data_IF_480805160164
#
_entry.id   IF_480805160164
#
_cell.length_a   1.000
_cell.length_b   1.000
_cell.length_c   1.000
_cell.angle_alpha   90.00
_cell.angle_beta   90.00
_cell.angle_gamma   90.00
#
_symmetry.space_group_name_H-M   'P 1'
#
loop_
_entity.id
_entity.type
_entity.pdbx_description
1 polymer ?
#
# COMPACT_ATOMS: atom_id res chain seq x y z
N UNK A 1 -21.11 33.22 38.20
CA UNK A 1 -20.57 34.75 38.40
C UNK A 1 -19.45 34.81 39.73
N UNK A 2 -18.30 35.17 39.36
CA UNK A 2 -17.48 35.79 39.94
C UNK A 2 -16.09 36.00 39.34
N UNK A 3 -15.95 37.34 38.60
CA UNK A 3 -14.30 38.05 38.96
C UNK A 3 -13.18 37.59 38.44
N UNK A 4 -12.81 38.43 37.32
CA UNK A 4 -11.66 39.64 37.18
C UNK A 4 -10.58 39.59 37.17
N UNK A 5 -9.60 40.24 36.71
CA UNK A 5 -8.13 40.84 37.42
C UNK A 5 -6.98 40.05 36.44
N UNK A 6 -6.89 40.29 35.16
CA UNK A 6 -5.51 41.00 34.64
C UNK A 6 -4.39 41.37 35.52
N UNK A 7 -3.30 40.72 35.01
CA UNK A 7 -1.85 41.23 35.27
C UNK A 7 -1.10 40.88 33.88
N UNK A 8 -1.04 41.97 33.18
CA UNK A 8 0.75 42.79 32.99
C UNK A 8 1.67 42.17 33.12
N UNK A 9 2.61 42.57 31.73
CA UNK A 9 3.96 42.98 31.54
C UNK A 9 4.98 42.35 32.07
N UNK A 10 5.34 41.84 30.91
CA UNK A 10 7.13 41.95 30.46
C UNK A 10 7.63 42.12 29.27
N UNK A 11 7.75 43.27 28.51
CA UNK A 11 8.15 43.56 27.14
C UNK A 11 9.15 43.96 28.35
N UNK A 12 10.47 43.10 27.72
CA UNK A 12 11.89 43.34 28.35
C UNK A 12 12.24 43.65 26.75
N UNK A 13 13.36 44.84 26.11
CA UNK A 13 13.68 45.43 24.91
C UNK A 13 15.18 44.59 24.72
N UNK A 14 15.65 44.49 23.47
CA UNK A 14 16.93 45.01 23.04
C UNK A 14 17.99 44.36 22.97
N UNK A 15 18.87 44.28 22.11
CA UNK A 15 19.18 44.52 20.92
C UNK A 15 19.70 44.02 19.69
N UNK A 16 18.84 45.27 18.69
CA UNK A 16 19.65 44.77 17.04
C UNK A 16 21.11 44.77 17.05
N UNK A 17 22.15 43.47 16.34
CA UNK A 17 23.44 43.55 16.19
C UNK A 17 23.43 43.74 15.17
N UNK A 18 23.69 44.94 14.64
CA UNK A 18 24.11 45.39 13.52
C UNK A 18 25.74 45.63 13.34
N UNK A 19 26.26 44.18 12.55
CA UNK A 19 27.92 44.61 12.99
C UNK A 19 28.41 44.97 11.40
N UNK A 20 28.41 45.53 11.01
CA UNK A 20 29.36 46.41 9.67
C UNK A 20 30.58 46.04 9.62
N UNK A 21 30.76 44.97 8.92
CA UNK A 21 32.29 44.73 8.72
C UNK A 21 32.41 44.46 7.04
N UNK A 22 33.80 44.36 6.30
CA UNK A 22 34.27 45.02 5.33
C UNK A 22 33.56 44.14 3.89
N UNK A 23 32.90 45.08 2.56
CA UNK A 23 32.88 44.73 1.78
C UNK A 23 34.61 44.21 0.92
N UNK A 24 34.87 43.20 1.34
CA UNK A 24 35.86 42.65 0.56
C UNK A 24 35.72 42.44 -0.79
N UNK A 25 36.49 42.55 -1.58
CA UNK A 25 36.29 42.51 -3.49
C UNK A 25 35.64 40.80 -3.93
N UNK A 26 35.21 40.99 -4.46
CA UNK A 26 34.06 39.93 -4.86
C UNK A 26 35.28 39.77 -6.55
N UNK A 27 36.66 39.00 -6.16
CA UNK A 27 37.54 38.84 -7.83
C UNK A 27 36.40 37.50 -8.12
N UNK A 28 36.24 37.97 -9.24
CA UNK A 28 35.14 37.00 -9.95
C UNK A 28 36.91 36.68 -11.10
N UNK A 29 36.54 35.26 -10.91
CA UNK A 29 37.74 34.52 -11.94
C UNK A 29 37.39 33.05 -11.47
N UNK A 30 36.71 32.34 -12.59
CA UNK A 30 36.80 30.46 -12.98
C UNK A 30 36.97 29.69 -12.44
N UNK A 31 35.72 29.01 -12.99
CA UNK A 31 35.26 27.45 -13.13
C UNK A 31 34.74 27.18 -11.92
N UNK A 32 33.45 27.03 -11.81
CA UNK A 32 32.50 26.14 -11.95
C UNK A 32 32.87 25.22 -12.97
N UNK A 33 33.22 23.81 -12.90
CA UNK A 33 32.65 22.81 -13.48
C UNK A 33 31.44 23.00 -13.35
N UNK A 34 30.24 22.96 -13.94
CA UNK A 34 28.94 22.74 -14.27
C UNK A 34 29.31 20.90 -14.62
N UNK A 35 28.73 20.13 -14.13
CA UNK A 35 28.87 18.55 -13.56
C UNK A 35 27.66 18.55 -14.45
N UNK A 36 28.23 18.19 -15.74
CA UNK A 36 27.06 17.86 -16.33
C UNK A 36 26.17 16.39 -16.12
N UNK A 37 25.35 16.41 -14.90
CA UNK A 37 24.11 15.29 -15.21
C UNK A 37 23.93 14.44 -16.28
N UNK A 38 24.36 13.11 -16.33
CA UNK A 38 23.90 12.97 -17.32
C UNK A 38 22.00 12.58 -17.04
N UNK A 39 21.61 13.14 -18.55
CA UNK A 39 20.22 12.75 -18.42
C UNK A 39 19.85 11.26 -17.97
N UNK A 40 19.06 10.91 -16.86
CA UNK A 40 18.25 9.79 -16.54
C UNK A 40 17.47 9.62 -17.83
N UNK A 41 18.36 8.18 -18.09
CA UNK A 41 17.12 7.06 -19.49
C UNK A 41 15.87 6.89 -18.65
N UNK A 42 15.12 7.54 -19.91
CA UNK A 42 14.08 7.67 -20.05
C UNK A 42 13.21 6.31 -20.31
N UNK A 43 13.68 5.06 -20.68
CA UNK A 43 12.93 3.85 -20.30
C UNK A 43 13.19 3.53 -18.95
N UNK A 44 14.39 3.99 -18.25
CA UNK A 44 14.42 3.17 -16.61
C UNK A 44 13.63 3.98 -15.63
N UNK A 45 13.53 4.88 -15.95
CA UNK A 45 12.32 6.05 -15.49
C UNK A 45 10.99 5.41 -15.71
N UNK A 46 10.39 5.37 -16.83
CA UNK A 46 9.28 4.50 -17.17
C UNK A 46 9.33 3.37 -16.28
N UNK A 47 10.22 2.00 -16.51
CA UNK A 47 10.23 1.02 -15.66
C UNK A 47 9.94 1.20 -14.53
N UNK A 48 10.61 2.12 -13.68
CA UNK A 48 10.58 2.02 -11.88
C UNK A 48 8.90 3.08 -11.84
N UNK A 49 8.58 3.54 -12.50
CA UNK A 49 7.09 4.01 -12.03
C UNK A 49 5.94 3.08 -12.18
N UNK A 50 6.32 2.13 -13.51
CA UNK A 50 5.22 1.04 -13.83
C UNK A 50 5.65 0.06 -12.45
N UNK A 51 6.59 -0.17 -12.01
CA UNK A 51 6.90 -1.14 -10.82
C UNK A 51 5.81 -0.31 -9.01
N UNK A 52 6.23 1.33 -9.37
CA UNK A 52 5.36 1.54 -8.52
C UNK A 52 4.31 1.38 -8.55
N UNK A 53 3.37 2.21 -9.96
CA UNK A 53 1.47 1.83 -10.33
C UNK A 53 1.91 0.11 -9.61
N UNK A 54 1.97 -1.10 -9.93
CA UNK A 54 2.10 -2.20 -9.48
C UNK A 54 1.94 -2.64 -8.30
N UNK A 55 2.99 -2.18 -7.68
CA UNK A 55 3.16 -2.14 -5.82
C UNK A 55 2.28 -1.61 -4.98
N UNK A 56 1.27 -0.28 -5.80
CA UNK A 56 0.54 0.60 -5.43
C UNK A 56 -0.85 -0.57 -5.38
N UNK A 57 -0.82 -0.75 -6.74
CA UNK A 57 -2.25 -1.70 -7.49
C UNK A 57 -2.46 -3.37 -6.44
N UNK A 58 -1.48 -3.46 -6.01
CA UNK A 58 -1.76 -5.03 -5.47
C UNK A 58 -1.26 -4.55 -3.67
N UNK A 59 -0.89 -3.63 -3.41
CA UNK A 59 -1.21 -2.82 -2.16
C UNK A 59 -2.64 -2.59 -1.89
N UNK A 60 -3.16 -1.72 -2.61
CA UNK A 60 -4.69 -1.64 -2.28
C UNK A 60 -5.89 -3.19 -2.61
N UNK A 61 -5.16 -3.62 -3.56
CA UNK A 61 -6.19 -4.97 -3.83
C UNK A 61 -5.85 -6.34 -2.40
N UNK A 62 -4.62 -6.14 -1.62
CA UNK A 62 -4.13 -7.10 -0.89
C UNK A 62 -5.37 -6.30 0.72
N UNK A 63 -5.62 -4.88 0.90
CA UNK A 63 -6.27 -4.54 1.34
C UNK A 63 -7.91 -4.97 1.49
N UNK A 64 -8.66 -5.23 0.80
CA UNK A 64 -9.59 -5.40 0.03
C UNK A 64 -10.50 -6.92 1.38
N UNK A 65 -11.66 -6.66 1.34
CA UNK A 65 -12.06 -7.74 1.97
C UNK A 65 -12.70 -8.83 1.62
N UNK A 66 -13.19 -8.54 0.02
CA UNK A 66 -13.44 -9.55 -0.89
C UNK A 66 -12.37 -10.23 -1.09
N UNK A 67 -12.83 -11.52 -1.44
CA UNK A 67 -11.53 -12.45 -2.33
C UNK A 67 -11.11 -12.36 -3.54
N UNK A 68 -12.69 -12.30 -4.13
CA UNK A 68 -12.87 -12.52 -5.74
C UNK A 68 -11.99 -11.48 -6.45
N UNK A 69 -12.00 -10.39 -6.01
CA UNK A 69 -10.73 -9.14 -6.62
C UNK A 69 -9.93 -9.78 -6.78
N UNK A 70 -9.00 -10.46 -5.52
CA UNK A 70 -8.24 -11.15 -5.37
C UNK A 70 -7.62 -12.11 -6.82
N UNK A 71 -8.59 -13.59 -7.01
CA UNK A 71 -8.62 -14.22 -7.97
C UNK A 71 -8.73 -13.56 -9.18
N UNK A 72 -9.46 -13.22 -9.78
CA UNK A 72 -9.76 -12.10 -10.71
C UNK A 72 -8.22 -11.44 -11.08
N UNK A 73 -7.64 -10.78 -10.03
CA UNK A 73 -6.00 -10.58 -10.33
C UNK A 73 -5.44 -11.33 -10.90
N UNK A 74 -5.56 -12.63 -10.38
CA UNK A 74 -4.66 -13.43 -10.32
C UNK A 74 -4.58 -14.37 -11.98
N UNK A 75 -6.55 -14.48 -12.22
CA UNK A 75 -6.95 -14.35 -13.91
C UNK A 75 -6.28 -13.64 -15.12
N UNK A 76 -6.38 -12.44 -14.54
CA UNK A 76 -5.94 -11.71 -15.50
C UNK A 76 -4.34 -11.66 -16.27
N UNK A 77 -3.88 -11.76 -14.84
CA UNK A 77 -1.99 -11.30 -14.45
C UNK A 77 -1.70 -12.25 -14.95
N UNK A 78 -1.83 -13.87 -14.48
CA UNK A 78 -0.90 -15.31 -14.37
C UNK A 78 -0.29 -14.85 -15.85
N UNK A 79 -0.63 -14.82 -17.08
CA UNK A 79 0.86 -15.07 -18.19
C UNK A 79 1.48 -13.29 -18.53
N UNK A 80 1.66 -12.45 -17.54
CA UNK A 80 2.20 -11.18 -17.86
C UNK A 80 3.39 -11.50 -16.86
N UNK A 81 4.32 -12.03 -17.67
CA UNK A 81 6.06 -11.98 -16.96
C UNK A 81 6.28 -10.87 -16.37
N UNK A 82 6.23 -9.57 -16.47
CA UNK A 82 6.37 -8.24 -15.55
C UNK A 82 5.31 -7.88 -14.18
N UNK A 83 4.01 -9.23 -14.87
CA UNK A 83 3.68 -8.86 -12.92
C UNK A 83 3.66 -10.16 -12.61
N UNK A 84 4.46 -10.87 -12.82
CA UNK A 84 5.09 -12.38 -11.79
C UNK A 84 4.85 -12.21 -10.81
N UNK A 85 6.03 -11.47 -9.84
CA UNK A 85 6.22 -11.19 -8.61
C UNK A 85 4.99 -10.80 -7.93
N UNK A 86 4.06 -10.50 -8.48
CA UNK A 86 3.01 -9.09 -8.15
C UNK A 86 1.63 -10.51 -7.96
N UNK A 87 1.42 -11.42 -8.73
CA UNK A 87 0.39 -12.64 -9.00
C UNK A 87 0.91 -13.74 -8.13
N UNK A 88 2.19 -13.70 -7.60
CA UNK A 88 2.47 -14.63 -6.46
C UNK A 88 2.09 -14.04 -5.63
N UNK A 89 2.75 -12.81 -5.05
CA UNK A 89 2.30 -12.20 -4.03
C UNK A 89 0.50 -12.26 -3.46
N UNK A 90 -0.21 -12.32 -4.56
CA UNK A 90 -1.68 -12.29 -4.86
C UNK A 90 -2.22 -13.47 -4.11
N UNK A 91 -1.38 -14.63 -4.91
CA UNK A 91 -1.71 -16.13 -4.61
C UNK A 91 -1.56 -16.38 -3.58
N UNK A 92 -0.22 -16.33 -2.63
CA UNK A 92 -0.17 -16.56 -1.25
C UNK A 92 -1.38 -15.51 -0.29
N UNK A 93 -1.35 -14.29 -0.55
CA UNK A 93 -2.82 -13.95 0.37
C UNK A 93 -4.08 -14.80 -0.16
N UNK A 94 -3.93 -14.87 -1.32
CA UNK A 94 -5.39 -15.16 -1.60
C UNK A 94 -5.55 -16.95 -0.68
N UNK A 95 -4.60 -18.13 -0.83
CA UNK A 95 -4.42 -18.66 -0.58
C UNK A 95 -4.82 -19.11 1.37
N UNK A 96 -3.37 -18.18 1.63
CA UNK A 96 -3.78 -17.73 3.64
C UNK A 96 -5.27 -17.48 3.74
N UNK A 97 -6.42 -16.59 2.68
CA UNK A 97 -7.85 -16.20 3.61
C UNK A 97 -8.49 -17.63 2.78
N UNK A 98 -8.39 -18.02 2.02
CA UNK A 98 -9.06 -19.21 1.98
C UNK A 98 -9.17 -20.19 2.79
N UNK A 99 -7.86 -20.40 3.87
CA UNK A 99 -7.37 -21.46 4.61
C UNK A 99 -7.84 -20.72 5.99
N UNK A 100 -8.58 -19.14 6.02
CA UNK A 100 -8.90 -18.31 7.45
C UNK A 100 -10.79 -18.97 7.29
N UNK A 101 -10.94 -19.03 5.82
CA UNK A 101 -12.20 -19.24 5.46
C UNK A 101 -12.73 -20.73 6.07
N UNK A 102 -12.06 -21.87 5.27
CA UNK A 102 -12.01 -23.06 5.80
C UNK A 102 -12.29 -23.24 7.31
N UNK A 103 -11.62 -22.88 7.58
CA UNK A 103 -11.49 -22.89 9.21
C UNK A 103 -12.66 -22.06 10.09
N UNK A 104 -12.64 -21.05 9.77
CA UNK A 104 -14.08 -20.17 9.70
C UNK A 104 -15.52 -21.05 9.82
N UNK A 105 -15.56 -22.46 8.21
CA UNK A 105 -16.59 -23.17 8.38
C UNK A 105 -16.71 -24.12 8.85
N UNK A 106 -15.65 -24.42 9.42
CA UNK A 106 -15.31 -25.77 10.26
C UNK A 106 -15.43 -25.66 11.46
N UNK A 107 -15.63 -24.63 12.31
CA UNK A 107 -16.18 -24.29 13.63
C UNK A 107 -17.13 -23.76 14.04
N UNK A 108 -18.12 -23.94 13.05
CA UNK A 108 -19.56 -23.49 13.13
C UNK A 108 -20.15 -24.59 12.58
N UNK A 109 -21.69 -25.50 12.68
CA UNK A 109 -22.05 -26.33 12.73
C UNK A 109 -22.57 -25.86 10.93
N UNK A 110 -22.36 -26.93 10.55
CA UNK A 110 -22.79 -26.96 8.90
C UNK A 110 -23.74 -27.49 8.83
N UNK A 111 -24.73 -26.49 7.84
CA UNK A 111 -26.33 -27.41 7.39
C UNK A 111 -26.30 -26.41 6.32
N UNK A 112 -27.74 -26.65 5.61
CA UNK A 112 -28.00 -25.92 4.78
C UNK A 112 -27.74 -24.72 4.00
N UNK A 113 -27.89 -23.93 4.99
CA UNK A 113 -28.01 -23.01 5.25
C UNK A 113 -25.98 -22.07 4.88
N UNK A 114 -25.73 -22.41 5.59
CA UNK A 114 -24.11 -22.38 6.05
C UNK A 114 -23.53 -22.76 4.65
N UNK A 115 -24.02 -23.75 4.05
CA UNK A 115 -23.39 -24.31 2.95
C UNK A 115 -24.18 -23.45 1.66
N UNK A 116 -24.81 -23.09 1.78
CA UNK A 116 -25.63 -22.10 0.61
C UNK A 116 -24.25 -21.11 0.74
N UNK A 117 -24.55 -20.26 1.83
CA UNK A 117 -23.51 -19.52 2.05
C UNK A 117 -21.83 -19.00 1.57
N UNK A 118 -21.44 -20.07 2.05
CA UNK A 118 -20.00 -21.07 1.94
C UNK A 118 -20.15 -20.67 0.32
N UNK A 119 -21.08 -21.35 -0.64
CA UNK A 119 -20.50 -21.45 -2.02
C UNK A 119 -21.18 -20.07 -2.83
N UNK A 120 -21.96 -19.11 -2.15
CA UNK A 120 -22.17 -17.94 -2.88
C UNK A 120 -21.17 -16.91 -2.51
N UNK A 121 -20.52 -16.87 -1.01
CA UNK A 121 -19.98 -15.96 -0.91
C UNK A 121 -18.25 -16.69 -1.45
N UNK A 122 -17.57 -17.48 -1.81
CA UNK A 122 -16.58 -18.03 -2.11
C UNK A 122 -16.10 -19.11 -3.04
N UNK A 123 -17.70 -19.26 -3.42
CA UNK A 123 -17.74 -20.75 -4.81
C UNK A 123 -16.36 -19.94 -6.20
N UNK A 124 -15.75 -18.58 -6.23
CA UNK A 124 -15.04 -18.34 -7.16
C UNK A 124 -13.80 -18.00 -7.37
N UNK A 125 -13.42 -17.54 -5.15
CA UNK A 125 -12.30 -17.31 -4.88
C UNK A 125 -11.44 -18.19 -4.54
N UNK A 126 -12.16 -19.40 -3.83
CA UNK A 126 -11.91 -20.44 -2.89
C UNK A 126 -12.69 -21.67 -3.65
N UNK A 127 -12.94 -22.15 -4.47
CA UNK A 127 -13.32 -23.17 -5.25
C UNK A 127 -13.14 -24.81 -4.50
N UNK A 128 -11.85 -24.84 -4.28
CA UNK A 128 -11.42 -25.95 -3.43
C UNK A 128 -12.18 -26.25 -1.92
N UNK A 129 -11.99 -25.21 -1.44
CA UNK A 129 -12.93 -24.89 0.02
C UNK A 129 -14.19 -25.48 0.04
N UNK A 130 -14.84 -25.06 -1.05
CA UNK A 130 -15.98 -25.48 -1.19
C UNK A 130 -16.30 -26.80 -1.25
N UNK A 131 -15.98 -27.53 -2.50
CA UNK A 131 -15.69 -28.58 -2.44
C UNK A 131 -15.98 -29.42 -1.80
N UNK A 132 -14.42 -29.39 -0.68
CA UNK A 132 -13.64 -30.15 0.45
C UNK A 132 -14.65 -30.29 1.12
N UNK A 133 -15.63 -28.92 1.72
CA UNK A 133 -16.03 -28.44 2.89
C UNK A 133 -18.10 -29.03 2.37
N UNK A 134 -18.42 -28.76 1.19
CA UNK A 134 -19.26 -30.16 0.61
C UNK A 134 -19.43 -31.53 0.79
N UNK A 135 -18.68 -31.92 0.32
CA UNK A 135 -18.20 -33.34 0.52
C UNK A 135 -18.49 -34.33 1.72
N UNK A 136 -17.97 -33.09 2.84
CA UNK A 136 -17.42 -33.80 4.43
C UNK A 136 -19.04 -33.92 4.54
N UNK A 137 -19.79 -33.27 3.95
CA UNK A 137 -21.51 -33.45 4.87
C UNK A 137 -22.40 -33.75 4.03
N UNK A 138 -22.03 -34.52 3.11
CA UNK A 138 -22.80 -35.22 2.41
C UNK A 138 -22.72 -37.07 2.44
N UNK A 139 -21.34 -37.22 2.97
CA UNK A 139 -21.51 -38.32 4.06
C UNK A 139 -22.11 -38.37 5.19
#
# INVERSE_FOLDING_TARGET
MLVLLLILISYIAIPQVINSAPIAAVENSTTQVVKVIPLPDLNKIKMAQQQVESEQEVAHLLHQQHLDPLAKYIEINHLNEAKTPYVEKVKMELAQRCSEVENHYQSIKTDRVTLKNLKQGYGYACPAVVERLTKTLTK
#
